data_IF_000209871994
#
_entry.id   IF_000209871994
#
_cell.length_a   1.000
_cell.length_b   1.000
_cell.length_c   1.000
_cell.angle_alpha   90.00
_cell.angle_beta   90.00
_cell.angle_gamma   90.00
#
_symmetry.space_group_name_H-M   'P 1'
#
loop_
_entity.id
_entity.type
_entity.pdbx_description
1 polymer ?
#
# COMPACT_ATOMS: atom_id res chain seq x y z
N UNK A 1 8.73 -23.96 18.95
CA UNK A 1 8.10 -22.51 18.69
C UNK A 1 7.33 -22.31 20.04
N UNK A 2 7.80 -21.07 20.53
CA UNK A 2 6.56 -21.45 21.58
C UNK A 2 4.97 -20.82 21.67
N UNK A 3 4.75 -21.90 22.47
CA UNK A 3 2.88 -21.88 22.65
C UNK A 3 2.97 -21.08 23.75
N UNK A 4 2.15 -19.67 23.58
CA UNK A 4 1.81 -19.29 25.11
C UNK A 4 0.71 -19.54 25.52
N UNK A 5 0.47 -20.53 26.56
CA UNK A 5 -0.94 -20.84 26.89
C UNK A 5 -1.36 -19.55 28.40
N UNK A 6 -2.71 -18.58 27.41
CA UNK A 6 -3.25 -18.32 28.49
C UNK A 6 -4.83 -18.82 28.45
N UNK A 7 -4.84 -19.39 29.63
CA UNK A 7 -5.95 -20.24 30.28
C UNK A 7 -6.90 -20.80 29.59
N UNK A 8 -6.23 -21.61 28.56
CA UNK A 8 -6.46 -23.28 27.85
C UNK A 8 -6.52 -23.18 26.49
N UNK A 9 -6.50 -21.46 26.03
CA UNK A 9 -7.03 -21.43 24.31
C UNK A 9 -5.46 -21.09 24.28
N UNK A 10 -5.20 -21.46 22.79
CA UNK A 10 -4.11 -21.58 21.96
C UNK A 10 -4.07 -20.29 21.46
N UNK A 11 -3.86 -19.02 21.72
CA UNK A 11 -3.84 -18.12 20.56
C UNK A 11 -2.77 -17.96 20.08
N UNK A 12 -2.66 -17.60 18.45
CA UNK A 12 -1.31 -17.93 18.17
C UNK A 12 -0.96 -16.32 17.39
N UNK A 13 -0.43 -15.76 18.02
CA UNK A 13 0.64 -14.41 17.96
C UNK A 13 -0.36 -13.58 16.62
N UNK A 14 -0.23 -13.88 15.55
CA UNK A 14 -1.33 -12.98 14.32
C UNK A 14 -2.34 -12.79 15.04
N UNK A 15 -3.21 -13.82 15.42
CA UNK A 15 -4.60 -12.96 16.14
C UNK A 15 -4.90 -11.88 16.95
N UNK A 16 -3.68 -12.57 18.62
CA UNK A 16 -3.71 -11.46 18.99
C UNK A 16 -3.01 -10.13 18.47
N UNK A 17 -2.03 -9.62 17.57
CA UNK A 17 -1.83 -8.46 17.42
C UNK A 17 -2.98 -7.97 16.33
N UNK A 18 -3.84 -8.95 15.84
CA UNK A 18 -4.70 -7.91 14.93
C UNK A 18 -6.29 -7.72 15.95
N UNK A 19 -6.30 -8.14 16.80
CA UNK A 19 -7.29 -8.21 18.36
C UNK A 19 -6.62 -6.61 18.52
N UNK A 20 -5.56 -6.33 19.02
CA UNK A 20 -4.84 -5.15 19.21
C UNK A 20 -5.53 -4.14 18.18
N UNK A 21 -4.95 -4.10 17.11
CA UNK A 21 -4.88 -3.10 15.76
C UNK A 21 -6.40 -2.85 15.76
N UNK A 22 -7.41 -3.92 15.87
CA UNK A 22 -8.52 -3.84 15.74
C UNK A 22 -9.45 -2.98 16.71
N UNK A 23 -8.61 -3.10 18.03
CA UNK A 23 -8.80 -2.01 19.30
C UNK A 23 -8.29 -0.47 19.23
N UNK A 24 -7.35 -0.53 18.66
CA UNK A 24 -6.81 0.88 18.35
C UNK A 24 -7.92 1.30 17.44
N UNK A 25 -7.97 0.77 16.01
CA UNK A 25 -8.76 1.72 15.42
C UNK A 25 -10.12 1.79 15.75
N UNK A 26 -10.72 0.56 16.30
CA UNK A 26 -12.01 1.21 17.28
C UNK A 26 -12.12 2.36 17.90
N UNK A 27 -11.01 2.87 18.40
CA UNK A 27 -10.93 4.22 19.37
C UNK A 27 -10.70 5.04 18.69
N UNK A 28 -10.03 4.89 17.65
CA UNK A 28 -10.17 6.01 16.58
C UNK A 28 -11.40 6.69 15.77
N UNK A 29 -11.92 5.40 15.42
CA UNK A 29 -13.10 5.72 15.23
C UNK A 29 -13.95 6.63 16.22
N UNK A 30 -14.37 6.08 17.15
CA UNK A 30 -14.74 6.81 18.19
C UNK A 30 -14.96 8.23 18.12
N UNK A 31 -13.48 8.73 18.06
CA UNK A 31 -13.11 9.91 17.80
C UNK A 31 -14.01 11.01 16.91
N UNK A 32 -14.49 10.54 15.58
CA UNK A 32 -15.44 10.42 14.34
C UNK A 32 -16.36 10.73 14.34
N UNK A 33 -17.12 11.34 13.56
CA UNK A 33 -18.60 11.38 13.78
C UNK A 33 -19.08 10.55 13.01
N UNK A 34 -19.18 9.17 13.06
CA UNK A 34 -19.68 7.99 12.79
C UNK A 34 -21.14 7.62 12.43
N UNK A 35 -21.15 7.21 11.58
CA UNK A 35 -22.72 6.55 11.81
C UNK A 35 -22.89 5.05 11.68
N UNK A 36 -23.87 4.86 12.70
CA UNK A 36 -24.25 3.13 13.14
C UNK A 36 -23.72 2.06 12.18
N UNK A 37 -24.08 2.34 10.96
CA UNK A 37 -24.32 1.50 9.61
C UNK A 37 -22.69 0.84 9.66
N UNK A 38 -21.55 1.86 9.88
CA UNK A 38 -20.04 1.93 9.71
C UNK A 38 -19.67 1.21 10.51
N UNK A 39 -20.32 1.22 11.79
CA UNK A 39 -19.96 0.10 13.10
C UNK A 39 -20.13 -0.98 13.33
N UNK A 40 -21.46 -1.46 12.82
CA UNK A 40 -22.28 -2.23 12.38
C UNK A 40 -21.48 -3.02 11.30
N UNK A 41 -20.53 -2.86 10.23
CA UNK A 41 -20.06 -2.94 9.43
C UNK A 41 -18.46 -3.28 9.79
N UNK A 42 -17.78 -2.67 10.57
CA UNK A 42 -16.89 -3.12 11.37
C UNK A 42 -16.65 -4.32 12.18
N UNK A 43 -17.85 -4.21 13.00
CA UNK A 43 -17.68 -5.40 13.86
C UNK A 43 -17.76 -6.71 13.13
N UNK A 44 -18.89 -6.78 12.05
CA UNK A 44 -19.09 -7.86 11.37
C UNK A 44 -17.74 -8.40 10.69
N UNK A 45 -17.03 -7.17 10.02
CA UNK A 45 -15.30 -7.86 9.14
C UNK A 45 -14.69 -8.35 10.54
N UNK A 46 -14.02 -7.66 11.81
CA UNK A 46 -13.42 -8.42 12.54
C UNK A 46 -14.02 -9.13 12.97
N UNK A 47 -15.00 -10.01 13.72
CA UNK A 47 -15.72 -10.96 13.35
C UNK A 47 -15.19 -11.96 12.80
N UNK A 48 -15.43 -12.25 11.37
CA UNK A 48 -15.38 -12.64 10.29
C UNK A 48 -13.52 -13.00 9.95
N UNK A 49 -12.84 -12.13 10.31
CA UNK A 49 -11.24 -11.83 10.35
C UNK A 49 -11.08 -12.86 11.20
N UNK A 50 -11.16 -12.65 12.62
CA UNK A 50 -11.00 -13.24 13.54
C UNK A 50 -11.10 -14.50 13.70
N UNK A 51 -12.28 -14.92 13.25
CA UNK A 51 -12.93 -16.32 12.83
C UNK A 51 -11.87 -16.81 12.10
N UNK A 52 -11.78 -16.42 10.43
CA UNK A 52 -10.36 -17.09 10.11
C UNK A 52 -9.19 -17.31 10.33
N UNK A 53 -8.24 -16.22 11.39
CA UNK A 53 -7.61 -16.18 11.83
C UNK A 53 -7.53 -17.60 12.63
N UNK A 54 -8.79 -17.70 13.31
CA UNK A 54 -8.59 -18.53 14.28
C UNK A 54 -8.96 -20.27 14.23
N UNK A 55 -9.76 -20.26 12.58
CA UNK A 55 -9.34 -21.38 11.91
C UNK A 55 -8.75 -21.73 11.50
N UNK A 56 -7.38 -20.85 10.94
CA UNK A 56 -6.54 -21.04 10.23
C UNK A 56 -5.23 -21.63 11.52
N UNK A 57 -5.14 -21.06 12.48
CA UNK A 57 -4.71 -21.32 13.90
C UNK A 57 -4.76 -22.91 14.68
N UNK A 58 -5.86 -23.23 14.76
CA UNK A 58 -6.69 -24.26 14.97
C UNK A 58 -6.26 -25.20 14.05
N UNK A 59 -5.84 -24.93 12.78
CA UNK A 59 -5.12 -26.19 11.83
C UNK A 59 -3.62 -25.93 11.57
N UNK A 60 -2.90 -25.47 12.54
CA UNK A 60 -1.58 -25.15 12.75
C UNK A 60 -0.44 -24.39 11.72
N UNK A 61 -1.63 -23.62 10.86
CA UNK A 61 -0.92 -22.85 10.08
C UNK A 61 -0.46 -21.45 10.13
N UNK A 62 0.31 -21.29 11.24
CA UNK A 62 0.74 -20.06 11.75
C UNK A 62 1.16 -19.52 10.70
N UNK A 63 2.14 -19.83 9.69
CA UNK A 63 2.89 -18.63 8.61
C UNK A 63 2.03 -18.10 7.54
N UNK A 64 1.00 -18.77 7.99
CA UNK A 64 -0.49 -18.25 6.52
C UNK A 64 -0.88 -17.15 7.41
N UNK A 65 -1.20 -17.22 8.52
CA UNK A 65 -1.89 -16.59 9.52
C UNK A 65 -1.37 -14.92 10.04
N UNK A 66 0.46 -15.19 9.81
CA UNK A 66 1.14 -14.29 9.59
C UNK A 66 0.94 -13.47 8.13
N UNK A 67 1.01 -14.06 6.81
CA UNK A 67 0.95 -13.46 5.63
C UNK A 67 -0.52 -12.90 5.91
N UNK A 68 -1.86 -13.29 6.12
CA UNK A 68 -2.66 -12.03 5.99
C UNK A 68 -2.41 -10.96 6.67
N UNK A 69 -1.66 -10.91 8.14
CA UNK A 69 -1.98 -9.88 9.03
C UNK A 69 -0.60 -8.49 7.72
N UNK A 70 0.22 -9.41 7.33
CA UNK A 70 1.32 -8.67 6.65
C UNK A 70 0.51 -8.09 5.34
N UNK A 71 -0.21 -8.52 4.84
CA UNK A 71 -0.48 -8.36 3.49
C UNK A 71 -0.82 -6.74 3.46
N UNK A 72 -1.53 -6.46 4.19
CA UNK A 72 -1.79 -4.64 4.32
C UNK A 72 -0.98 -3.47 4.24
N UNK A 73 0.32 -3.81 4.80
CA UNK A 73 1.78 -3.52 4.83
C UNK A 73 2.34 -3.52 3.49
N UNK A 74 2.11 -4.83 3.33
CA UNK A 74 2.87 -4.68 1.79
C UNK A 74 2.25 -3.86 0.63
N UNK A 75 1.05 -3.77 0.61
CA UNK A 75 -0.16 -2.88 0.23
C UNK A 75 0.29 -1.74 0.15
N UNK A 76 0.60 -1.34 1.29
CA UNK A 76 1.03 0.33 1.53
C UNK A 76 2.27 0.44 0.89
N UNK A 77 3.30 -0.71 1.48
CA UNK A 77 4.19 -0.51 0.64
C UNK A 77 4.66 -0.04 -0.60
N UNK A 78 3.66 -1.22 -1.24
CA UNK A 78 3.91 -1.16 -2.63
C UNK A 78 3.36 0.16 -3.09
N UNK A 79 2.72 0.65 -2.57
CA UNK A 79 1.94 1.79 -2.90
C UNK A 79 2.63 3.36 -2.86
N UNK A 80 3.63 3.49 -1.64
CA UNK A 80 4.50 4.42 -1.04
C UNK A 80 5.38 4.13 -2.17
N UNK A 81 6.09 3.59 -2.49
CA UNK A 81 7.19 2.98 -3.56
C UNK A 81 6.70 3.66 -4.94
N UNK A 82 5.57 3.37 -5.00
CA UNK A 82 4.97 3.21 -6.59
C UNK A 82 4.93 4.89 -6.99
N UNK A 83 3.99 5.45 -5.45
CA UNK A 83 3.80 6.96 -5.69
C UNK A 83 4.76 8.40 -5.99
N UNK A 84 5.85 7.77 -5.77
CA UNK A 84 7.20 8.13 -6.16
C UNK A 84 8.12 8.00 -7.52
N UNK A 85 7.43 7.44 -8.40
CA UNK A 85 7.34 6.72 -9.34
C UNK A 85 6.56 7.62 -10.87
N UNK A 86 5.39 8.22 -10.28
CA UNK A 86 4.57 9.10 -10.87
C UNK A 86 5.25 10.48 -11.22
N UNK A 87 6.35 11.21 -10.70
CA UNK A 87 6.72 12.36 -10.98
C UNK A 87 7.61 11.52 -12.45
N UNK A 88 8.39 10.64 -12.98
CA UNK A 88 8.82 10.22 -14.12
C UNK A 88 7.62 10.51 -15.16
N UNK A 89 6.17 10.29 -14.98
CA UNK A 89 5.22 10.35 -16.34
C UNK A 89 5.42 12.24 -16.48
N UNK A 90 5.27 12.61 -15.68
CA UNK A 90 5.04 14.41 -16.58
C UNK A 90 6.20 14.83 -16.64
N UNK A 91 7.46 14.30 -16.18
CA UNK A 91 8.95 14.76 -17.00
C UNK A 91 9.20 14.50 -18.33
N UNK A 92 8.70 13.32 -18.90
CA UNK A 92 8.34 12.75 -20.27
C UNK A 92 7.78 13.51 -21.14
N UNK A 93 6.58 13.65 -20.52
CA UNK A 93 5.33 14.80 -21.35
C UNK A 93 6.24 16.14 -22.10
N UNK A 94 7.02 16.50 -20.62
CA UNK A 94 7.17 17.49 -21.39
C UNK A 94 8.96 17.85 -22.24
N UNK A 95 9.55 16.61 -22.12
CA UNK A 95 10.59 16.26 -22.83
C UNK A 95 10.25 16.58 -24.22
N UNK A 96 8.74 15.53 -24.44
CA UNK A 96 8.78 15.32 -26.16
C UNK A 96 7.57 16.59 -26.54
N UNK A 97 7.09 17.45 -25.63
CA UNK A 97 6.82 18.85 -26.17
C UNK A 97 8.00 19.66 -26.42
N UNK A 98 9.34 19.68 -25.62
CA UNK A 98 10.30 20.47 -26.31
C UNK A 98 11.18 19.38 -27.13
N UNK A 99 11.26 18.54 -27.81
CA UNK A 99 11.91 18.10 -28.99
C UNK A 99 10.80 18.17 -29.75
N UNK A 100 9.56 18.66 -29.99
CA UNK A 100 8.94 19.45 -31.29
C UNK A 100 9.64 20.70 -31.51
N UNK A 101 10.22 21.76 -30.88
CA UNK A 101 10.79 22.42 -31.58
C UNK A 101 11.37 22.35 -32.88
N UNK A 102 11.40 23.04 -33.85
CA UNK A 102 11.24 22.70 -35.26
C UNK A 102 12.84 23.06 -35.31
N UNK A 103 13.27 21.79 -35.87
CA UNK A 103 14.63 21.30 -36.45
C UNK A 103 15.10 22.63 -37.12
N UNK A 104 15.52 23.46 -36.46
CA UNK A 104 16.17 24.69 -37.15
C UNK A 104 16.99 24.19 -38.75
N UNK A 105 16.08 24.30 -39.76
CA UNK A 105 17.00 24.41 -41.11
C UNK A 105 17.91 24.24 -41.37
N UNK A 106 19.21 23.32 -41.90
CA UNK A 106 20.49 23.81 -42.35
C UNK A 106 20.39 25.13 -42.94
N UNK A 107 21.53 25.79 -42.40
CA UNK A 107 21.61 27.27 -43.01
C UNK A 107 22.57 27.18 -44.27
N UNK A 108 22.16 27.17 -45.50
CA UNK A 108 22.85 27.86 -47.04
C UNK A 108 24.31 28.41 -46.45
N UNK A 109 25.42 27.27 -46.60
CA UNK A 109 26.52 27.90 -46.76
C UNK A 109 26.97 28.94 -47.24
N UNK A 110 27.26 30.06 -46.78
CA UNK A 110 27.51 31.58 -47.72
C UNK A 110 28.81 31.64 -48.33
N UNK A 111 28.70 31.99 -49.85
CA UNK A 111 29.82 31.86 -50.39
C UNK A 111 30.36 33.17 -50.51
N UNK A 112 31.85 32.01 -50.14
CA UNK A 112 33.57 32.71 -49.94
C UNK A 112 33.22 34.23 -50.98
N UNK A 113 33.11 35.41 -49.93
CA UNK A 113 34.10 36.50 -51.10
C UNK A 113 35.49 36.82 -51.37
N UNK A 114 35.64 36.75 -52.44
CA UNK A 114 37.26 36.94 -52.64
C UNK A 114 38.07 37.96 -51.76
N UNK A 115 39.03 37.72 -51.13
CA UNK A 115 39.96 39.05 -50.60
C UNK A 115 40.49 39.89 -51.40
N UNK A 116 40.53 41.35 -51.73
CA UNK A 116 40.92 41.79 -52.53
C UNK A 116 42.27 42.98 -51.44
#
# INVERSE_FOLDING_TARGET
>A
MGKIQLGGYTLCMPTYVYIIFSFITFIMLIASDITAVQLMWFIIKVLIWVFLLNLMCANGLIPLAWFFVLLPFFIIFILLVSNNVQDYSKVNAQLNNKQNMPQMPDMPQMPQMPQK
#
